data_IF_344495695728
#
_entry.id   IF_344495695728
#
_cell.length_a   1.000
_cell.length_b   1.000
_cell.length_c   1.000
_cell.angle_alpha   90.00
_cell.angle_beta   90.00
_cell.angle_gamma   90.00
#
_symmetry.space_group_name_H-M   'P 1'
#
loop_
_entity.id
_entity.type
_entity.pdbx_description
1 polymer ?
#
# COMPACT_ATOMS: atom_id res chain seq x y z
N UNK A 1 16.84 3.47 3.71
CA UNK A 1 15.40 3.07 3.97
C UNK A 1 14.42 2.38 2.84
N UNK A 2 14.68 1.58 2.00
CA UNK A 2 13.90 0.84 1.39
C UNK A 2 13.73 -0.45 2.33
N UNK A 3 14.05 -0.69 2.84
CA UNK A 3 14.10 -2.12 4.25
C UNK A 3 12.99 -1.76 4.70
N UNK A 4 13.05 0.19 5.32
CA UNK A 4 12.05 0.48 6.13
C UNK A 4 10.33 0.46 5.86
N UNK A 5 10.54 0.62 4.16
CA UNK A 5 9.64 0.87 3.45
C UNK A 5 9.30 -0.52 3.01
N UNK A 6 9.58 -1.61 2.52
CA UNK A 6 9.17 -2.61 2.20
C UNK A 6 8.74 -3.68 3.86
N UNK A 7 9.42 -3.72 4.69
CA UNK A 7 8.42 -3.41 6.17
C UNK A 7 7.61 -2.90 6.65
N UNK A 8 7.22 -1.38 6.19
CA UNK A 8 6.49 -0.35 6.59
C UNK A 8 5.06 -0.62 5.17
N UNK A 9 5.08 -1.00 4.17
CA UNK A 9 4.16 -1.41 3.09
C UNK A 9 3.49 -2.71 3.58
N UNK A 10 4.09 -3.57 4.11
CA UNK A 10 3.87 -5.10 4.21
C UNK A 10 3.06 -4.95 5.42
N UNK A 11 3.35 -4.11 6.31
CA UNK A 11 2.18 -3.81 7.97
C UNK A 11 1.28 -3.17 7.23
N UNK A 12 1.51 -2.09 6.78
CA UNK A 12 0.30 -1.71 6.15
C UNK A 12 -0.56 -2.04 5.47
N UNK A 13 -0.62 -3.24 4.28
CA UNK A 13 -1.15 -4.37 4.29
C UNK A 13 -1.67 -5.16 5.43
N UNK A 14 -1.27 -5.39 6.00
CA UNK A 14 -1.93 -6.20 6.76
C UNK A 14 -3.12 -5.07 7.96
N UNK A 15 -2.59 -4.05 8.33
CA UNK A 15 -3.21 -3.27 9.18
C UNK A 15 -4.65 -2.55 8.23
N UNK A 16 -4.98 -2.75 6.50
CA UNK A 16 -5.46 -2.49 5.94
C UNK A 16 -6.36 -3.76 5.92
N UNK A 17 -6.30 -4.91 5.83
CA UNK A 17 -6.67 -6.26 5.40
C UNK A 17 -7.52 -6.64 6.85
N UNK A 18 -6.82 -6.08 8.00
CA UNK A 18 -7.38 -6.26 9.71
C UNK A 18 -8.37 -5.68 9.23
N UNK A 19 -8.41 -3.79 9.10
CA UNK A 19 -9.29 -3.11 9.55
C UNK A 19 -10.81 -3.04 8.43
N UNK A 20 -10.99 -3.91 7.43
CA UNK A 20 -11.98 -4.22 6.53
C UNK A 20 -12.35 -5.87 7.55
N UNK A 21 -11.69 -6.51 8.17
CA UNK A 21 -11.72 -7.35 8.73
C UNK A 21 -13.04 -7.19 9.82
N UNK A 22 -12.37 -6.28 10.63
CA UNK A 22 -12.97 -5.55 12.05
C UNK A 22 -14.67 -5.53 11.37
N UNK A 23 -14.19 -4.21 10.21
CA UNK A 23 -15.42 -3.58 9.82
C UNK A 23 -16.76 -4.87 9.04
N UNK A 24 -15.94 -5.56 8.60
CA UNK A 24 -16.80 -7.47 8.09
C UNK A 24 -17.61 -7.86 9.12
N UNK A 25 -16.76 -7.89 10.40
CA UNK A 25 -17.35 -8.44 11.96
C UNK A 25 -18.34 -7.55 12.20
N UNK A 26 -17.96 -6.78 12.65
CA UNK A 26 -18.68 -5.59 12.85
C UNK A 26 -20.23 -5.47 12.28
N UNK A 27 -20.21 -5.58 10.96
CA UNK A 27 -21.50 -4.87 9.83
C UNK A 27 -21.65 -6.49 9.15
N UNK A 28 -21.52 -7.66 9.75
CA UNK A 28 -22.36 -9.22 9.36
C UNK A 28 -22.76 -10.17 10.50
N UNK A 29 -21.26 -10.00 11.64
CA UNK A 29 -21.04 -10.62 12.21
C UNK A 29 -20.48 -11.54 12.50
N UNK A 30 -19.93 -12.10 13.63
CA UNK A 30 -19.20 -13.60 13.54
C UNK A 30 -19.46 -15.00 12.57
N UNK A 31 -20.78 -15.17 12.77
CA UNK A 31 -21.13 -15.83 12.07
C UNK A 31 -21.34 -16.07 10.49
N UNK A 32 -21.06 -14.85 9.94
CA UNK A 32 -20.58 -14.32 8.30
C UNK A 32 -19.10 -14.76 8.05
N UNK A 33 -18.39 -14.23 8.91
CA UNK A 33 -17.07 -14.26 8.81
C UNK A 33 -16.40 -15.83 8.71
N UNK A 34 -17.04 -16.77 9.61
CA UNK A 34 -16.92 -18.11 9.35
C UNK A 34 -17.87 -18.81 8.23
N UNK A 35 -18.07 -18.36 7.33
CA UNK A 35 -19.27 -18.88 6.22
C UNK A 35 -17.58 -18.91 5.27
N UNK A 36 -18.09 -19.95 4.24
CA UNK A 36 -17.22 -20.03 2.63
C UNK A 36 -17.18 -18.49 2.15
N UNK A 37 -18.03 -17.36 2.89
CA UNK A 37 -18.14 -16.01 2.13
C UNK A 37 -18.44 -15.99 0.83
N UNK A 38 -19.20 -17.12 -0.16
CA UNK A 38 -19.81 -17.16 -1.23
C UNK A 38 -20.69 -15.80 -1.71
N UNK A 39 -20.79 -15.37 -0.44
CA UNK A 39 -21.99 -13.89 -0.58
C UNK A 39 -21.10 -12.90 -0.63
N UNK A 40 -20.79 -12.24 -1.66
CA UNK A 40 -19.76 -10.77 -1.83
C UNK A 40 -20.21 -9.33 -0.52
N UNK A 41 -19.48 -9.43 -0.16
CA UNK A 41 -19.27 -7.56 0.27
C UNK A 41 -19.64 -6.76 -0.35
N UNK A 42 -20.83 -5.66 0.45
CA UNK A 42 -21.27 -4.81 0.08
C UNK A 42 -20.25 -3.49 -0.66
N UNK A 43 -20.55 -3.45 -2.00
CA UNK A 43 -19.48 -1.81 -2.92
C UNK A 43 -19.49 -0.78 -2.46
N UNK A 44 -20.81 -0.32 -1.40
CA UNK A 44 -20.69 0.54 -1.38
C UNK A 44 -20.41 1.11 0.61
N UNK A 45 -20.42 1.87 1.05
CA UNK A 45 -20.14 2.94 2.09
C UNK A 45 -18.37 2.19 2.38
N UNK A 46 -18.08 2.19 3.54
CA UNK A 46 -17.07 1.83 3.83
C UNK A 46 -16.64 0.67 3.71
N UNK A 47 -17.41 -0.45 3.84
CA UNK A 47 -17.21 -2.22 2.82
C UNK A 47 -16.43 -1.68 1.90
N UNK A 48 -17.19 -1.20 0.79
CA UNK A 48 -16.38 -1.18 -0.29
C UNK A 48 -15.28 0.30 -0.42
N UNK A 49 -14.68 0.55 0.32
CA UNK A 49 -14.10 1.48 0.33
C UNK A 49 -12.64 0.94 0.49
N UNK A 50 -12.96 -0.08 1.65
CA UNK A 50 -11.82 -0.77 2.69
C UNK A 50 -11.35 -1.87 1.59
N UNK A 51 -11.99 -2.99 1.16
CA UNK A 51 -12.04 -3.45 0.00
C UNK A 51 -10.96 -3.01 -0.65
N UNK A 52 -11.51 -1.96 -1.98
CA UNK A 52 -10.23 -1.40 -2.93
C UNK A 52 -9.95 -0.42 -2.25
N UNK A 53 -9.06 0.09 -0.77
CA UNK A 53 -8.24 0.30 -0.40
C UNK A 53 -7.08 -0.87 -0.16
N UNK A 54 -7.30 -1.78 0.40
CA UNK A 54 -6.82 -2.92 0.32
C UNK A 54 -5.90 -3.39 -0.74
N UNK A 55 -7.11 -3.77 -2.00
CA UNK A 55 -6.34 -4.27 -3.09
C UNK A 55 -5.28 -3.54 -3.78
N UNK A 56 -5.32 -1.51 -3.95
CA UNK A 56 -4.55 -0.63 -3.79
C UNK A 56 -3.55 -0.91 -3.40
N UNK A 57 -3.67 -1.39 -2.15
CA UNK A 57 -1.96 -1.41 -1.43
C UNK A 57 -1.23 -2.62 -1.76
N UNK A 58 -1.88 -3.63 -1.87
CA UNK A 58 -1.41 -4.89 -2.64
C UNK A 58 -0.56 -4.43 -3.92
N UNK A 59 -1.28 -4.08 -4.90
CA UNK A 59 -1.06 -3.79 -6.41
C UNK A 59 -0.12 -2.66 -5.97
N UNK A 60 -0.19 -1.68 -5.07
CA UNK A 60 1.18 -0.59 -5.14
C UNK A 60 2.82 -1.45 -4.20
N UNK A 61 2.39 -2.33 -3.10
CA UNK A 61 3.36 -3.01 -2.93
C UNK A 61 3.88 -3.95 -4.18
N UNK A 62 3.32 -4.42 -4.74
CA UNK A 62 3.63 -5.60 -5.65
C UNK A 62 4.41 -4.55 -6.89
N UNK A 63 4.00 -3.13 -6.66
CA UNK A 63 5.29 -2.18 -7.72
C UNK A 63 6.46 -1.89 -7.09
N UNK A 64 6.22 -1.60 -5.45
CA UNK A 64 7.20 -0.71 -5.27
C UNK A 64 8.63 -1.98 -4.43
N UNK A 65 7.99 -2.94 -4.07
CA UNK A 65 8.89 -4.10 -3.55
C UNK A 65 10.33 -4.30 -4.52
N UNK A 66 9.77 -5.17 -5.78
CA UNK A 66 10.92 -5.53 -6.27
C UNK A 66 12.03 -4.47 -6.86
N UNK A 67 12.02 -3.03 -7.20
CA UNK A 67 13.09 -2.29 -7.23
C UNK A 67 13.85 -1.97 -5.89
N UNK A 68 12.83 -1.73 -4.38
CA UNK A 68 13.38 -1.67 -3.34
C UNK A 68 14.35 -2.28 -3.02
N UNK A 69 13.96 -4.09 -3.33
CA UNK A 69 14.58 -4.81 -3.17
C UNK A 69 15.95 -4.84 -3.96
N UNK A 70 16.26 -4.66 -5.18
CA UNK A 70 17.53 -4.64 -6.46
C UNK A 70 18.09 -3.57 -5.52
N UNK A 71 17.77 -2.37 -5.09
CA UNK A 71 18.71 -1.32 -4.62
C UNK A 71 18.98 -1.92 -2.92
N UNK A 72 18.62 -2.78 -2.26
CA UNK A 72 18.85 -3.24 -1.17
C UNK A 72 19.68 -4.22 -1.11
N UNK A 73 19.80 -5.25 -2.33
CA UNK A 73 20.10 -6.34 -2.58
C UNK A 73 21.84 -5.87 -2.76
N UNK A 74 21.73 -4.70 -4.02
CA UNK A 74 22.74 -4.05 -4.34
C UNK A 74 24.34 -3.31 -3.50
N UNK A 75 23.11 -2.98 -2.72
CA UNK A 75 23.66 -2.16 -1.95
C UNK A 75 23.73 -0.78 -2.60
N UNK A 76 22.61 -0.65 -3.18
CA UNK A 76 22.66 0.96 -4.76
C UNK A 76 22.15 1.77 -3.78
N UNK A 77 21.90 1.76 -2.37
CA UNK A 77 21.23 3.07 -1.71
C UNK A 77 22.08 4.48 -2.28
N UNK A 78 21.21 5.31 -2.30
CA UNK A 78 21.23 6.62 -2.64
C UNK A 78 20.17 7.62 -2.10
N UNK A 79 20.27 9.08 -1.53
CA UNK A 79 19.72 9.50 -1.29
C UNK A 79 18.84 10.25 -1.72
N UNK A 80 18.84 9.94 -3.04
CA UNK A 80 17.17 9.97 -3.94
C UNK A 80 16.71 8.62 -3.59
N UNK A 81 16.87 7.65 -3.75
CA UNK A 81 16.02 6.27 -3.19
C UNK A 81 16.04 6.14 -1.76
N UNK A 82 16.85 6.84 -1.17
CA UNK A 82 16.27 6.62 0.61
C UNK A 82 15.14 7.42 0.60
N UNK A 83 15.24 9.06 -0.18
CA UNK A 83 13.79 9.82 0.00
C UNK A 83 12.70 9.26 -0.40
N UNK A 84 12.89 8.50 -1.65
CA UNK A 84 11.40 7.97 -2.26
C UNK A 84 11.06 7.32 -1.60
N UNK A 85 11.97 6.30 -1.07
CA UNK A 85 11.49 4.91 0.12
C UNK A 85 10.71 5.81 0.98
N UNK A 86 10.96 6.76 2.23
CA UNK A 86 10.08 7.63 2.69
C UNK A 86 8.88 8.18 2.27
N UNK A 87 9.45 8.70 1.16
CA UNK A 87 7.97 9.48 0.68
C UNK A 87 6.96 8.49 -0.11
N UNK A 88 6.96 7.43 -0.25
CA UNK A 88 6.33 6.31 -0.61
C UNK A 88 5.43 5.99 0.30
N UNK A 89 6.14 5.47 1.72
CA UNK A 89 5.92 5.09 2.77
C UNK A 89 4.63 5.94 3.29
N UNK A 90 5.15 7.43 3.68
CA UNK A 90 4.66 8.39 4.19
C UNK A 90 2.24 8.64 2.87
N UNK A 91 2.73 8.86 1.77
CA UNK A 91 2.26 8.71 1.19
C UNK A 91 0.97 7.30 1.09
N UNK A 92 1.40 6.25 1.35
CA UNK A 92 0.43 5.00 1.10
C UNK A 92 0.20 5.18 2.64
N UNK A 93 0.29 5.39 3.63
CA UNK A 93 -0.42 5.86 4.89
C UNK A 93 -1.47 6.74 4.94
N UNK A 94 -1.04 8.53 4.01
CA UNK A 94 -2.10 8.99 3.79
C UNK A 94 -3.07 8.54 2.89
N UNK A 95 -3.10 7.85 1.59
CA UNK A 95 -3.61 7.30 0.78
C UNK A 95 -4.39 6.57 1.13
N UNK A 96 -4.15 5.50 2.17
CA UNK A 96 -5.29 4.26 2.61
C UNK A 96 -5.76 5.04 3.69
N UNK A 97 -5.81 6.13 4.75
CA UNK A 97 -6.77 7.12 5.43
C UNK A 97 -7.72 7.89 4.56
N UNK A 98 -7.47 8.54 3.67
CA UNK A 98 -7.76 9.28 2.44
C UNK A 98 -9.17 8.17 1.95
N UNK A 99 -8.64 6.84 2.18
CA UNK A 99 -9.43 6.23 0.89
C UNK A 99 -10.77 5.93 1.85
N UNK A 100 -10.06 5.21 3.40
CA UNK A 100 -10.96 5.05 4.02
C UNK A 100 -12.60 6.55 4.69
N UNK A 101 -11.74 7.24 4.61
CA UNK A 101 -12.98 8.67 5.03
C UNK A 101 -13.64 8.48 3.89
N UNK A 102 -13.19 8.39 2.63
CA UNK A 102 -13.82 8.89 1.04
C UNK A 102 -13.33 10.12 0.84
N UNK A 103 -12.60 10.77 0.93
CA UNK A 103 -11.99 12.03 0.59
C UNK A 103 -11.27 11.76 -0.95
N UNK A 104 -11.86 11.67 -1.64
CA UNK A 104 -11.86 11.18 -2.96
C UNK A 104 -10.14 12.28 -3.72
N UNK A 105 -9.87 13.84 -3.45
CA UNK A 105 -9.17 14.48 -4.34
C UNK A 105 -7.74 14.41 -3.29
N UNK A 106 -7.74 14.34 -2.11
CA UNK A 106 -6.51 13.81 -1.51
C UNK A 106 -6.25 12.30 -1.34
N UNK A 107 -6.68 11.37 -1.60
CA UNK A 107 -6.48 9.99 -1.84
C UNK A 107 -5.75 10.01 -3.39
N UNK A 108 -6.45 10.53 -4.41
CA UNK A 108 -5.81 10.52 -5.81
C UNK A 108 -4.53 11.43 -5.58
N UNK A 109 -4.45 12.53 -4.67
CA UNK A 109 -2.96 13.24 -4.82
C UNK A 109 -2.07 11.86 -3.79
N UNK A 110 -2.33 11.46 -3.18
CA UNK A 110 -1.63 10.90 -2.62
C UNK A 110 -0.86 8.90 -3.14
N UNK A 111 -1.83 8.80 -4.33
CA UNK A 111 -1.40 8.49 -5.07
C UNK A 111 -0.69 8.76 -5.86
N UNK A 112 -0.95 9.46 -6.56
CA UNK A 112 0.26 10.08 -7.70
C UNK A 112 1.48 9.96 -6.71
N UNK A 113 1.69 10.44 -5.51
CA UNK A 113 2.95 10.71 -4.98
C UNK A 113 3.70 9.62 -4.97
N UNK A 114 2.80 8.60 -4.37
CA UNK A 114 3.18 6.93 -4.42
C UNK A 114 3.66 6.17 -5.67
N UNK A 115 3.16 6.73 -6.65
CA UNK A 115 3.73 6.10 -7.81
C UNK A 115 4.77 6.94 -8.44
N UNK A 116 5.31 8.41 -8.30
CA UNK A 116 6.01 8.92 -8.51
C UNK A 116 7.61 8.26 -7.82
N UNK A 117 7.09 8.17 -6.64
CA UNK A 117 8.37 7.75 -5.52
C UNK A 117 8.52 5.92 -5.84
N UNK A 118 7.20 5.60 -6.69
CA UNK A 118 8.08 4.10 -7.19
C UNK A 118 8.81 3.97 -8.40
N UNK A 119 8.69 5.26 -9.22
CA UNK A 119 9.42 5.07 -10.65
C UNK A 119 10.36 5.80 -10.30
N UNK A 120 10.77 6.47 -9.09
CA UNK A 120 12.08 7.47 -8.61
C UNK A 120 13.07 5.94 -8.11
N UNK A 121 12.13 5.15 -7.31
CA UNK A 121 13.27 3.95 -6.88
C UNK A 121 12.94 3.04 -7.72
N UNK A 122 12.85 2.83 -9.01
CA UNK A 122 13.23 1.98 -10.28
C UNK A 122 14.35 2.61 -11.09
N UNK A 123 14.09 3.78 -11.24
CA UNK A 123 15.58 4.37 -11.50
C UNK A 123 16.81 4.30 -10.84
N UNK A 124 16.83 4.54 -9.63
CA UNK A 124 17.84 3.87 -8.59
C UNK A 124 18.31 2.53 -8.86
N UNK A 125 17.15 1.81 -8.95
CA UNK A 125 17.14 0.15 -9.04
C UNK A 125 17.96 -0.01 -10.50
N UNK A 126 18.02 -0.02 -11.49
CA UNK A 126 18.35 0.42 -13.18
C UNK A 126 20.09 1.07 -12.92
N UNK A 127 20.09 2.04 -11.82
CA UNK A 127 21.58 2.87 -11.82
C UNK A 127 21.92 1.68 -11.17
N UNK A 128 21.76 0.81 -10.39
CA UNK A 128 22.47 -0.17 -9.42
C UNK A 128 23.38 -1.47 -10.29
N UNK A 129 22.10 -1.97 -11.31
CA UNK A 129 22.50 -3.12 -12.19
C UNK A 129 23.67 -2.49 -12.99
N UNK A 130 23.90 -1.26 -13.43
CA UNK A 130 25.13 -0.92 -14.39
C UNK A 130 26.30 -0.76 -13.05
N UNK A 131 26.44 -0.92 -12.40
CA UNK A 131 27.72 -0.83 -11.51
C UNK A 131 28.05 -2.33 -11.23
#
# INVERSE_FOLDING_TARGET
MELIAILGIGALTFFAAFGQHLYTVRSKGVGFVMTDRSQPLSSDGFAGRSGRALRNTVESSAMYVPAALVVVVLSGQTQITATAALVYLIARVGFLAAYWVGASGLRSGFWGVGIASIVATYVGAISALSR
#
